data_IF_934568221776
#
_entry.id   IF_934568221776
#
_cell.length_a   1.000
_cell.length_b   1.000
_cell.length_c   1.000
_cell.angle_alpha   90.00
_cell.angle_beta   90.00
_cell.angle_gamma   90.00
#
_symmetry.space_group_name_H-M   'P 1'
#
loop_
_entity.id
_entity.type
_entity.pdbx_description
1 polymer ?
#
# COMPACT_ATOMS: atom_id res chain seq x y z
N UNK A 1 14.90 -10.20 13.74
CA UNK A 1 15.14 -10.64 12.99
C UNK A 1 13.91 -11.44 12.33
N UNK A 2 13.59 -12.70 12.25
CA UNK A 2 12.58 -12.98 11.42
C UNK A 2 11.05 -12.33 11.88
N UNK A 3 10.75 -11.90 13.18
CA UNK A 3 9.19 -11.19 13.12
C UNK A 3 9.26 -9.59 12.22
N UNK A 4 10.15 -8.70 12.36
CA UNK A 4 10.08 -7.95 11.87
C UNK A 4 10.22 -7.87 10.44
N UNK A 5 10.64 -9.28 9.76
CA UNK A 5 10.45 -9.65 8.24
C UNK A 5 8.64 -9.93 8.10
N UNK A 6 8.25 -11.04 9.01
CA UNK A 6 7.29 -11.41 9.07
C UNK A 6 5.74 -9.81 9.22
N UNK A 7 6.21 -8.76 10.64
CA UNK A 7 5.21 -7.66 10.50
C UNK A 7 5.51 -6.82 9.17
N UNK A 8 6.47 -6.54 8.56
CA UNK A 8 6.37 -6.15 7.69
C UNK A 8 5.77 -6.21 5.95
N UNK A 9 5.92 -7.75 6.15
CA UNK A 9 5.43 -8.59 4.58
C UNK A 9 3.87 -8.58 4.97
N UNK A 10 3.39 -9.05 6.28
CA UNK A 10 1.93 -9.07 6.44
C UNK A 10 1.63 -7.51 6.41
N UNK A 11 2.04 -6.34 6.43
CA UNK A 11 1.55 -4.90 6.60
C UNK A 11 1.32 -4.38 5.54
N UNK A 12 2.19 -4.90 4.61
CA UNK A 12 2.59 -4.60 2.96
C UNK A 12 0.85 -5.30 2.49
N UNK A 13 0.60 -6.76 2.42
CA UNK A 13 0.03 -7.38 2.15
C UNK A 13 -2.00 -7.07 2.91
N UNK A 14 -1.55 -6.42 3.85
CA UNK A 14 -2.70 -5.92 4.68
C UNK A 14 -2.97 -4.65 4.18
N UNK A 15 -1.92 -3.85 3.80
CA UNK A 15 -2.08 -2.62 2.81
C UNK A 15 -2.52 -2.53 1.93
N UNK A 16 -2.21 -3.47 0.82
CA UNK A 16 -2.68 -3.69 -0.41
C UNK A 16 -4.28 -4.13 -0.39
N UNK A 17 -4.65 -5.01 0.62
CA UNK A 17 -5.57 -5.50 0.68
C UNK A 17 -6.83 -4.75 0.55
N UNK A 18 -6.11 -3.56 1.44
CA UNK A 18 -7.41 -2.81 2.65
C UNK A 18 -7.74 -1.61 1.28
N UNK A 19 -6.59 -1.55 0.24
CA UNK A 19 -6.43 0.06 -0.45
C UNK A 19 -7.65 -0.85 -1.91
N UNK A 20 -7.42 -2.07 -1.94
CA UNK A 20 -8.01 -2.88 -2.69
C UNK A 20 -9.75 -2.73 -2.56
N UNK A 21 -9.89 -3.22 -1.01
CA UNK A 21 -11.22 -3.37 -0.66
C UNK A 21 -11.58 -2.05 -0.57
N UNK A 22 -10.98 -1.09 -0.40
CA UNK A 22 -11.42 -0.13 -0.29
C UNK A 22 -12.34 0.99 -1.75
N UNK A 23 -11.19 0.89 -2.22
CA UNK A 23 -11.83 1.23 -3.74
C UNK A 23 -12.80 0.34 -4.71
N UNK A 24 -12.93 -0.93 -4.27
CA UNK A 24 -14.30 -1.97 -4.46
C UNK A 24 -15.65 -1.13 -3.91
N UNK A 25 -15.60 -0.96 -2.25
CA UNK A 25 -16.54 -0.39 -2.03
C UNK A 25 -16.78 1.01 -2.42
N UNK A 26 -15.82 1.85 -2.17
CA UNK A 26 -16.39 3.49 -3.36
C UNK A 26 -16.49 3.00 -4.74
N UNK A 27 -16.13 2.07 -5.44
CA UNK A 27 -16.58 1.78 -6.84
C UNK A 27 -18.85 1.39 -6.69
N UNK A 28 -18.55 0.42 -6.03
CA UNK A 28 -19.78 -0.35 -5.71
C UNK A 28 -20.72 1.25 -4.82
N UNK A 29 -20.29 2.40 -4.16
CA UNK A 29 -20.90 3.11 -3.74
C UNK A 29 -21.27 4.16 -4.82
N UNK A 30 -20.06 4.40 -6.19
CA UNK A 30 -21.05 5.79 -6.66
C UNK A 30 -21.20 5.57 -8.24
N UNK A 31 -21.41 3.86 -7.97
CA UNK A 31 -22.01 3.20 -9.42
C UNK A 31 -21.06 3.15 -10.88
N UNK A 32 -19.72 2.66 -9.84
CA UNK A 32 -18.23 2.77 -11.17
C UNK A 32 -18.59 4.83 -11.94
N UNK A 33 -18.49 5.25 -10.90
CA UNK A 33 -18.20 6.52 -11.06
C UNK A 33 -19.34 7.36 -11.95
N UNK A 34 -20.36 6.70 -12.08
CA UNK A 34 -21.59 6.80 -12.74
C UNK A 34 -23.01 7.31 -12.41
N UNK A 35 -22.91 6.95 -10.95
CA UNK A 35 -23.66 8.18 -9.98
C UNK A 35 -24.26 9.02 -9.86
N UNK A 36 -25.74 9.78 -10.05
CA UNK A 36 -25.82 11.22 -9.61
C UNK A 36 -25.40 11.16 -8.36
N UNK A 37 -24.97 12.63 -7.81
CA UNK A 37 -24.71 12.76 -6.89
C UNK A 37 -25.80 12.66 -5.60
N UNK A 38 -26.87 12.47 -5.81
CA UNK A 38 -28.37 12.11 -5.44
C UNK A 38 -28.20 10.90 -4.59
N UNK A 39 -27.88 10.03 -5.64
CA UNK A 39 -27.88 8.51 -5.62
C UNK A 39 -26.37 7.93 -4.94
N UNK A 40 -25.42 8.21 -4.90
CA UNK A 40 -24.06 8.13 -4.19
C UNK A 40 -24.62 7.55 -2.76
N UNK A 41 -24.13 6.81 -2.04
CA UNK A 41 -24.50 6.08 -0.54
C UNK A 41 -23.14 7.00 0.08
N UNK A 42 -23.25 8.34 0.38
CA UNK A 42 -22.36 8.32 1.01
C UNK A 42 -21.97 7.93 2.23
N UNK A 43 -22.26 6.88 3.20
CA UNK A 43 -21.63 6.29 4.52
C UNK A 43 -21.11 5.31 3.61
N UNK A 44 -20.98 4.69 2.27
CA UNK A 44 -20.56 3.59 1.72
C UNK A 44 -19.21 4.08 1.08
N UNK A 45 -19.29 5.35 0.56
CA UNK A 45 -18.34 6.40 0.00
C UNK A 45 -17.09 6.64 1.51
N UNK A 46 -17.85 6.89 2.08
CA UNK A 46 -16.78 7.10 3.13
C UNK A 46 -16.34 5.88 3.96
N UNK A 47 -16.75 5.13 3.39
CA UNK A 47 -16.29 3.33 4.30
C UNK A 47 -15.01 3.41 3.36
N UNK A 48 -15.28 3.63 1.93
CA UNK A 48 -14.50 3.13 0.97
C UNK A 48 -13.15 4.06 1.10
N UNK A 49 -13.36 5.15 1.16
CA UNK A 49 -12.42 5.75 1.69
C UNK A 49 -11.68 6.02 2.68
N UNK A 50 -12.15 5.71 3.65
CA UNK A 50 -11.18 5.22 4.83
C UNK A 50 -10.58 3.83 4.84
N UNK A 51 -10.84 3.25 4.09
CA UNK A 51 -10.48 1.56 4.20
C UNK A 51 -8.88 2.12 3.25
N UNK A 52 -9.33 2.74 2.06
CA UNK A 52 -7.93 3.51 1.24
C UNK A 52 -7.14 4.03 2.24
N UNK A 53 -7.15 4.91 3.07
CA UNK A 53 -6.42 6.02 4.04
C UNK A 53 -5.89 5.04 5.00
N UNK A 54 -6.42 4.18 5.59
CA UNK A 54 -6.15 3.56 6.49
C UNK A 54 -5.02 2.37 5.92
N UNK A 55 -5.25 1.70 4.78
CA UNK A 55 -4.09 1.30 3.72
C UNK A 55 -3.06 1.75 3.83
N UNK A 56 -2.99 3.17 3.08
CA UNK A 56 -2.17 3.74 2.99
C UNK A 56 -1.62 4.31 4.06
N UNK A 57 -1.92 4.50 5.07
CA UNK A 57 -0.99 4.81 6.58
C UNK A 57 -0.66 3.52 7.03
N UNK A 58 -0.93 2.00 6.84
CA UNK A 58 -0.55 0.74 7.18
C UNK A 58 1.04 0.68 6.25
N UNK A 59 0.53 1.15 5.58
CA UNK A 59 2.13 1.12 4.26
C UNK A 59 2.88 2.09 4.56
N UNK A 60 2.80 3.43 5.09
CA UNK A 60 3.71 4.25 5.20
C UNK A 60 4.50 4.42 6.28
N UNK A 61 3.51 3.33 7.51
CA UNK A 61 3.94 3.25 9.00
C UNK A 61 5.07 1.56 9.03
N UNK A 62 4.64 0.44 8.08
CA UNK A 62 5.65 -0.10 7.70
C UNK A 62 6.89 0.10 6.73
N UNK A 63 6.99 1.43 6.15
CA UNK A 63 8.21 1.76 5.28
C UNK A 63 8.79 2.87 6.31
N UNK A 64 8.90 3.35 7.14
CA UNK A 64 9.51 4.31 8.10
C UNK A 64 9.47 3.25 9.88
N UNK A 65 9.76 2.15 9.63
CA UNK A 65 10.07 1.26 10.14
C UNK A 65 11.58 0.74 9.76
N UNK A 66 12.27 1.28 8.49
CA UNK A 66 13.25 1.26 7.73
C UNK A 66 14.21 2.10 8.50
N UNK A 67 15.42 1.15 9.42
CA UNK A 67 16.59 1.47 9.83
C UNK A 67 17.17 2.43 9.19
N UNK A 68 17.92 3.20 9.98
CA UNK A 68 19.04 4.49 9.67
C UNK A 68 20.00 3.20 8.84
N UNK A 69 20.53 3.61 7.61
CA UNK A 69 21.55 2.71 6.99
C UNK A 69 20.70 2.00 5.86
N UNK A 70 19.55 2.04 5.69
CA UNK A 70 18.94 1.58 4.27
C UNK A 70 18.64 2.55 3.44
N UNK A 71 19.45 3.30 3.04
CA UNK A 71 19.78 4.21 2.01
C UNK A 71 20.19 2.93 0.67
N UNK A 72 19.84 3.29 -0.50
CA UNK A 72 20.25 2.69 -1.35
C UNK A 72 21.73 2.41 -1.62
N UNK A 73 21.65 0.99 -1.50
CA UNK A 73 23.21 0.07 -2.51
C UNK A 73 22.96 0.38 -2.77
N UNK A 74 23.94 1.30 -4.28
CA UNK A 74 24.05 1.75 -5.89
C UNK A 74 25.12 0.40 -5.63
N UNK A 75 25.09 -0.40 -6.54
CA UNK A 75 25.52 -0.63 -7.47
C UNK A 75 27.38 -1.60 -6.72
N UNK A 76 27.14 -3.06 -6.59
CA UNK A 76 28.35 -3.69 -6.28
C UNK A 76 27.97 -4.91 -7.02
N UNK A 77 27.93 -4.05 -8.33
CA UNK A 77 28.28 -4.97 -9.77
C UNK A 77 29.29 -4.29 -10.76
N UNK A 78 30.43 -4.55 -10.07
CA UNK A 78 31.51 -3.91 -10.93
C UNK A 78 32.09 -5.73 -10.95
N UNK A 79 31.46 -5.70 -12.34
CA UNK A 79 32.07 -7.11 -12.83
C UNK A 79 33.61 -6.87 -13.15
N UNK A 80 34.25 -7.72 -12.59
CA UNK A 80 35.43 -7.77 -12.57
C UNK A 80 35.37 -8.77 -14.20
N UNK A 81 35.45 -7.53 -15.06
CA UNK A 81 36.18 -8.64 -16.30
C UNK A 81 37.86 -8.95 -16.28
N UNK A 82 37.73 -10.28 -16.03
CA UNK A 82 39.42 -10.67 -16.04
C UNK A 82 39.11 -10.77 -17.71
N UNK A 83 40.29 -9.88 -17.96
CA UNK A 83 40.54 -10.04 -19.56
C UNK A 83 42.04 -10.61 -19.34
N UNK A 84 42.48 -12.23 -19.78
CA UNK A 84 43.51 -12.78 -19.69
C UNK A 84 43.42 -13.89 -20.77
#
# INVERSE_FOLDING_TARGET
MRLYKTVTVFATMLAMTGVILGFVVLDTATNNASAALSEVNLLLALLGLGLIVAGAAIYAFSTRFRTAGMGKSKDDTDEESDNG
#
